data_IF_873130320280
#
_entry.id   IF_873130320280
#
_cell.length_a   1.000
_cell.length_b   1.000
_cell.length_c   1.000
_cell.angle_alpha   90.00
_cell.angle_beta   90.00
_cell.angle_gamma   90.00
#
_symmetry.space_group_name_H-M   'P 1'
#
loop_
_entity.id
_entity.type
_entity.pdbx_description
1 polymer ?
#
# COMPACT_ATOMS: atom_id res chain seq x y z
N UNK A 1 28.57 65.77 26.60
CA UNK A 1 28.29 64.75 25.12
C UNK A 1 27.75 63.34 25.44
N UNK A 2 27.67 63.03 26.72
CA UNK A 2 27.49 61.37 27.43
C UNK A 2 26.21 60.98 26.89
N UNK A 3 24.69 62.00 27.22
CA UNK A 3 23.62 61.89 27.42
C UNK A 3 23.04 61.79 26.27
N UNK A 4 23.14 62.12 25.20
CA UNK A 4 23.21 61.92 23.83
C UNK A 4 23.05 60.23 23.46
N UNK A 5 24.11 59.98 23.82
CA UNK A 5 24.06 58.24 23.44
C UNK A 5 23.36 57.34 23.70
N UNK A 6 23.04 57.71 24.76
CA UNK A 6 21.95 56.63 25.71
C UNK A 6 20.55 56.59 25.09
N UNK A 7 19.95 57.55 24.68
CA UNK A 7 18.74 57.71 24.10
C UNK A 7 18.52 57.13 22.38
N UNK A 8 19.40 56.54 21.92
CA UNK A 8 19.58 56.40 20.58
C UNK A 8 19.44 54.26 20.72
N UNK A 9 20.06 53.96 21.74
CA UNK A 9 19.85 52.47 21.87
C UNK A 9 18.32 51.71 22.46
N UNK A 10 17.46 52.78 22.93
CA UNK A 10 16.11 52.23 22.90
C UNK A 10 15.31 52.36 21.81
N UNK A 11 15.75 52.86 20.42
CA UNK A 11 15.13 52.91 19.32
C UNK A 11 15.39 51.86 18.94
N UNK A 12 15.81 50.69 19.19
CA UNK A 12 16.41 49.42 18.66
C UNK A 12 15.91 47.97 18.66
N UNK A 13 14.35 48.20 19.64
CA UNK A 13 13.82 47.09 20.08
C UNK A 13 12.47 46.40 19.16
N UNK A 14 12.82 47.33 18.02
CA UNK A 14 11.34 47.17 16.82
C UNK A 14 12.32 45.33 16.03
N UNK A 15 13.52 45.24 15.99
CA UNK A 15 14.22 44.35 15.28
C UNK A 15 13.99 42.96 16.42
N UNK A 16 14.09 43.09 17.37
CA UNK A 16 14.13 42.13 18.55
C UNK A 16 12.41 41.43 18.77
N UNK A 17 11.33 41.98 18.20
CA UNK A 17 9.79 41.88 17.68
C UNK A 17 9.80 41.05 16.56
N UNK A 18 10.64 41.46 15.28
CA UNK A 18 10.61 40.86 14.21
C UNK A 18 11.15 39.69 14.21
N UNK A 19 12.82 39.08 14.92
CA UNK A 19 13.47 38.26 15.16
C UNK A 19 13.03 36.69 15.69
N UNK A 20 11.62 37.33 16.97
CA UNK A 20 11.32 36.32 17.73
C UNK A 20 9.99 36.00 16.42
N UNK A 21 9.21 36.93 15.92
CA UNK A 21 7.98 36.25 15.12
C UNK A 21 8.54 34.87 14.18
N UNK A 22 9.92 35.90 13.29
CA UNK A 22 10.23 34.39 12.83
C UNK A 22 10.47 33.48 12.98
N UNK A 23 10.76 33.36 14.40
CA UNK A 23 11.23 32.32 14.72
C UNK A 23 10.41 31.19 15.21
N UNK A 24 8.57 32.00 15.79
CA UNK A 24 7.70 31.65 16.13
C UNK A 24 7.41 30.95 15.13
N UNK A 25 6.81 31.64 13.59
CA UNK A 25 7.25 30.97 12.56
C UNK A 25 7.52 30.01 11.86
N UNK A 26 8.87 29.69 12.27
CA UNK A 26 9.60 29.00 11.52
C UNK A 26 9.25 27.78 12.52
N UNK A 27 8.76 27.97 13.49
CA UNK A 27 8.45 26.46 14.26
C UNK A 27 7.49 26.26 14.04
N UNK A 28 6.08 26.92 13.63
CA UNK A 28 4.93 26.52 13.37
C UNK A 28 4.96 25.52 12.02
N UNK A 29 6.16 26.57 10.95
CA UNK A 29 5.93 25.90 9.61
C UNK A 29 6.36 24.13 9.97
N UNK A 30 7.63 23.96 10.90
CA UNK A 30 8.02 22.94 11.12
C UNK A 30 7.00 21.86 11.48
N UNK A 31 6.42 22.28 12.26
CA UNK A 31 4.59 21.44 12.70
C UNK A 31 4.18 21.43 11.50
N UNK A 32 3.77 22.21 11.11
CA UNK A 32 2.93 22.33 10.01
C UNK A 32 3.29 20.96 8.91
N UNK A 33 4.68 21.44 8.59
CA UNK A 33 5.38 20.14 7.41
C UNK A 33 5.37 19.10 8.08
N UNK A 34 5.69 18.62 8.94
CA UNK A 34 5.85 17.35 9.69
C UNK A 34 3.93 16.36 9.63
N UNK A 35 3.11 17.24 10.46
CA UNK A 35 1.78 16.98 10.10
C UNK A 35 1.60 16.40 8.94
N UNK A 36 2.14 17.75 7.52
CA UNK A 36 0.93 17.19 6.29
C UNK A 36 1.82 15.58 5.84
N UNK A 37 3.25 15.72 5.97
CA UNK A 37 4.34 14.52 6.08
C UNK A 37 3.18 13.01 6.61
N UNK A 38 3.31 13.34 7.20
CA UNK A 38 2.45 11.74 8.65
C UNK A 38 1.35 11.74 7.50
N UNK A 39 0.26 12.75 7.47
CA UNK A 39 -0.73 12.33 6.73
C UNK A 39 -0.72 12.08 5.53
N UNK A 40 -0.02 12.26 4.74
CA UNK A 40 0.18 12.01 3.27
C UNK A 40 1.07 10.55 3.44
N UNK A 41 1.68 10.30 4.18
CA UNK A 41 2.48 8.50 4.32
C UNK A 41 0.94 7.63 4.56
N UNK A 42 0.11 8.25 5.38
CA UNK A 42 -1.45 7.84 5.80
C UNK A 42 -2.32 6.96 4.57
N UNK A 43 -2.51 8.20 3.74
CA UNK A 43 -3.24 7.88 2.58
C UNK A 43 -2.32 7.32 1.37
N UNK A 44 -1.33 7.23 1.45
CA UNK A 44 -0.83 6.26 0.57
C UNK A 44 -0.58 5.01 0.58
N UNK A 45 -0.05 4.87 1.97
CA UNK A 45 -0.70 3.29 2.95
C UNK A 45 -1.73 2.44 2.74
N UNK A 46 -2.64 3.58 2.92
CA UNK A 46 -4.54 3.58 2.90
C UNK A 46 -4.58 2.97 1.44
N UNK A 47 -4.28 3.54 0.51
CA UNK A 47 -4.76 2.94 -1.07
C UNK A 47 -3.65 2.13 -1.52
N UNK A 48 -2.55 1.31 -1.01
CA UNK A 48 -1.81 0.45 -0.95
C UNK A 48 -2.66 -0.81 -0.64
N UNK A 49 -2.89 -0.54 0.59
CA UNK A 49 -3.87 -1.72 1.50
C UNK A 49 -4.71 -1.56 0.85
N UNK A 50 -5.99 -0.82 0.47
CA UNK A 50 -6.91 -1.51 -0.42
C UNK A 50 -6.96 -1.55 -2.02
N UNK A 51 -5.93 -1.54 -2.78
CA UNK A 51 -5.27 -2.29 -3.46
C UNK A 51 -5.24 -4.15 -3.23
N UNK A 52 -4.21 -3.82 -2.11
CA UNK A 52 -4.24 -5.07 -1.60
C UNK A 52 -5.20 -6.13 -1.53
N UNK A 53 -6.48 -5.50 -0.95
CA UNK A 53 -7.28 -6.01 -0.10
C UNK A 53 -8.12 -6.68 -1.84
N UNK A 54 -7.74 -6.21 -3.01
CA UNK A 54 -9.12 -6.35 -3.99
C UNK A 54 -8.53 -7.51 -4.97
N UNK A 55 -7.24 -7.27 -4.31
CA UNK A 55 -5.84 -8.44 -5.23
C UNK A 55 -5.81 -9.87 -4.64
N UNK A 56 -6.07 -9.63 -3.39
CA UNK A 56 -6.37 -10.59 -2.42
C UNK A 56 -8.01 -11.75 -2.38
N UNK A 57 -8.77 -10.77 -2.75
CA UNK A 57 -10.01 -10.97 -3.21
C UNK A 57 -10.08 -11.71 -4.27
N UNK A 58 -9.73 -11.57 -5.32
CA UNK A 58 -8.99 -11.98 -6.80
C UNK A 58 -8.84 -13.09 -7.02
N UNK A 59 -7.48 -13.33 -5.99
CA UNK A 59 -6.80 -14.24 -5.56
C UNK A 59 -7.81 -15.48 -4.98
N UNK A 60 -8.27 -15.06 -3.95
CA UNK A 60 -9.22 -15.93 -3.32
C UNK A 60 -10.57 -16.92 -3.85
N UNK A 61 -10.97 -15.56 -5.08
CA UNK A 61 -11.78 -16.17 -6.07
C UNK A 61 -11.12 -17.31 -7.04
N UNK A 62 -10.36 -16.50 -7.34
CA UNK A 62 -9.63 -17.84 -8.31
C UNK A 62 -9.55 -19.64 -7.62
N UNK A 63 -8.89 -19.36 -6.25
CA UNK A 63 -8.86 -20.33 -5.45
C UNK A 63 -10.08 -21.15 -4.89
N UNK A 64 -10.87 -20.33 -4.82
CA UNK A 64 -12.36 -21.06 -4.82
C UNK A 64 -13.12 -21.75 -6.27
N UNK A 65 -13.28 -21.16 -7.04
CA UNK A 65 -13.03 -21.85 -8.10
C UNK A 65 -12.33 -23.02 -8.79
N UNK A 66 -11.28 -22.74 -8.46
CA UNK A 66 -10.45 -24.48 -8.97
C UNK A 66 -10.74 -25.25 -7.84
N UNK A 67 -11.06 -24.84 -6.75
CA UNK A 67 -12.29 -26.16 -5.66
C UNK A 67 -13.32 -26.38 -5.88
N UNK A 68 -14.07 -25.75 -7.03
CA UNK A 68 -15.02 -25.90 -7.03
C UNK A 68 -15.39 -26.86 -8.23
N UNK A 69 -14.02 -26.48 -9.31
CA UNK A 69 -13.69 -27.32 -10.60
C UNK A 69 -13.07 -28.91 -10.10
N UNK A 70 -12.45 -28.63 -8.98
CA UNK A 70 -11.91 -29.94 -8.50
C UNK A 70 -12.95 -31.11 -7.85
N UNK A 71 -13.87 -30.43 -7.46
CA UNK A 71 -15.24 -30.96 -6.67
C UNK A 71 -16.46 -31.54 -7.27
N UNK A 72 -16.74 -30.84 -8.66
CA UNK A 72 -17.82 -31.04 -9.35
C UNK A 72 -17.09 -31.82 -10.73
N UNK A 73 -16.40 -31.06 -11.44
CA UNK A 73 -15.87 -31.93 -12.62
C UNK A 73 -14.91 -33.19 -12.68
N UNK A 74 -14.12 -33.23 -11.59
CA UNK A 74 -13.39 -34.41 -11.35
C UNK A 74 -11.91 -34.16 -11.79
N UNK A 75 -11.69 -32.50 -12.23
CA UNK A 75 -10.71 -32.87 -13.21
C UNK A 75 -9.48 -32.79 -12.45
N UNK A 76 -8.38 -34.68 -12.72
CA UNK A 76 -7.59 -34.63 -12.12
C UNK A 76 -5.88 -33.82 -12.80
N UNK A 77 -5.46 -33.09 -12.32
CA UNK A 77 -4.29 -32.27 -13.35
C UNK A 77 -2.86 -33.68 -12.49
N UNK A 78 -2.43 -33.77 -13.87
CA UNK A 78 -1.39 -35.21 -13.96
C UNK A 78 0.03 -34.35 -14.05
N UNK A 79 0.43 -33.05 -13.93
CA UNK A 79 1.42 -33.02 -14.65
C UNK A 79 1.41 -31.12 -14.06
N UNK A 80 2.09 -31.03 -13.41
CA UNK A 80 2.21 -29.08 -13.28
C UNK A 80 2.57 -28.32 -14.21
N UNK A 81 1.86 -27.07 -14.82
CA UNK A 81 2.45 -26.17 -15.82
C UNK A 81 2.46 -24.79 -15.93
N UNK A 82 3.63 -24.40 -16.38
CA UNK A 82 3.73 -22.99 -16.05
C UNK A 82 2.65 -21.99 -16.63
N UNK A 83 1.90 -22.42 -17.51
CA UNK A 83 0.61 -21.77 -18.12
C UNK A 83 -0.59 -21.66 -17.05
N UNK A 84 -0.98 -20.39 -16.65
CA UNK A 84 -2.18 -20.17 -15.89
C UNK A 84 -3.40 -21.25 -16.79
N UNK A 85 -3.91 -22.18 -15.91
CA UNK A 85 -5.17 -22.96 -15.94
C UNK A 85 -6.21 -22.19 -16.31
N UNK A 86 -6.24 -20.85 -15.18
CA UNK A 86 -7.70 -19.69 -15.67
C UNK A 86 -6.86 -18.72 -15.40
N UNK A 87 -7.45 -17.80 -16.38
CA UNK A 87 -6.77 -16.73 -16.15
C UNK A 87 -8.07 -15.31 -16.59
N UNK A 88 -9.00 -14.96 -15.52
CA UNK A 88 -9.89 -14.17 -15.45
C UNK A 88 -10.10 -12.84 -14.91
N UNK A 89 -10.41 -11.95 -15.87
CA UNK A 89 -10.50 -10.57 -15.30
C UNK A 89 -12.09 -10.42 -14.78
N UNK A 90 -12.43 -10.25 -13.45
CA UNK A 90 -13.42 -9.91 -13.51
C UNK A 90 -14.25 -8.04 -13.65
N UNK A 91 -15.13 -7.91 -13.37
CA UNK A 91 -15.48 -6.60 -13.39
C UNK A 91 -15.34 -5.50 -12.84
N UNK A 92 -14.90 -6.06 -11.74
CA UNK A 92 -13.80 -5.07 -10.94
C UNK A 92 -13.00 -4.23 -11.29
N UNK A 93 -12.27 -4.70 -12.26
CA UNK A 93 -10.77 -4.64 -13.44
C UNK A 93 -9.81 -5.09 -12.02
N UNK A 94 -9.68 -6.14 -11.38
CA UNK A 94 -9.12 -7.48 -10.87
C UNK A 94 -9.05 -8.55 -11.90
N UNK A 95 -7.90 -9.22 -11.57
CA UNK A 95 -7.70 -10.55 -12.28
C UNK A 95 -6.75 -11.33 -11.85
N UNK A 96 -7.24 -12.55 -11.73
CA UNK A 96 -6.89 -13.56 -11.16
C UNK A 96 -6.03 -14.77 -11.89
N UNK A 97 -5.01 -15.28 -11.80
CA UNK A 97 -4.54 -16.49 -12.42
C UNK A 97 -4.01 -17.92 -11.82
N UNK A 98 -4.38 -18.51 -12.07
CA UNK A 98 -4.91 -20.34 -11.09
C UNK A 98 -3.30 -21.17 -11.97
N UNK A 99 -2.36 -21.59 -10.94
CA UNK A 99 -1.29 -22.82 -11.78
C UNK A 99 -1.49 -23.47 -10.71
N UNK A 100 -0.74 -24.39 -11.67
CA UNK A 100 -0.55 -25.59 -11.13
C UNK A 100 0.37 -26.38 -10.90
N UNK A 101 1.18 -25.81 -9.50
CA UNK A 101 2.69 -26.22 -9.43
C UNK A 101 3.59 -27.81 -8.62
N UNK A 102 2.32 -28.69 -8.03
CA UNK A 102 3.01 -29.82 -8.06
C UNK A 102 1.45 -31.13 -7.96
N UNK A 103 2.57 -32.04 -7.80
CA UNK A 103 1.58 -33.06 -8.30
C UNK A 103 1.26 -34.08 -6.77
N UNK A 104 2.22 -33.91 -5.80
CA UNK A 104 2.16 -34.23 -4.61
C UNK A 104 3.32 -33.98 -3.90
N UNK A 105 2.98 -32.84 -2.96
CA UNK A 105 1.47 -32.98 -2.52
C UNK A 105 0.95 -32.01 -3.35
N UNK A 106 -0.62 -32.08 -3.58
CA UNK A 106 -1.17 -31.34 -5.03
C UNK A 106 -1.28 -29.84 -4.62
N UNK A 107 -0.43 -29.38 -5.07
CA UNK A 107 -0.50 -27.48 -5.04
C UNK A 107 -0.72 -26.87 -6.12
N UNK A 108 -1.78 -26.16 -5.61
CA UNK A 108 -2.27 -24.83 -6.93
C UNK A 108 -1.77 -23.52 -5.89
N UNK A 109 -1.57 -22.33 -7.24
CA UNK A 109 -0.80 -21.41 -6.56
C UNK A 109 -1.86 -20.36 -7.24
N UNK A 110 -2.79 -19.66 -6.75
CA UNK A 110 -4.31 -18.72 -7.39
C UNK A 110 -3.30 -17.41 -7.08
N UNK A 111 -3.11 -16.45 -8.29
CA UNK A 111 -2.38 -15.42 -8.42
C UNK A 111 -3.63 -14.14 -8.32
N UNK A 112 -3.80 -13.00 -7.56
CA UNK A 112 -5.00 -11.84 -7.79
C UNK A 112 -3.82 -10.69 -7.80
N UNK A 113 -4.41 -10.33 -9.22
CA UNK A 113 -3.94 -8.47 -9.33
C UNK A 113 -4.56 -7.61 -9.25
N UNK A 114 -3.67 -6.45 -9.11
CA UNK A 114 -5.19 -5.43 -9.12
C UNK A 114 -3.83 -4.02 -8.74
N UNK A 115 -4.19 -3.11 -9.81
CA UNK A 115 -3.12 -2.14 -10.12
C UNK A 115 -1.65 -2.23 -9.66
N UNK A 116 -1.07 -1.90 -8.97
CA UNK A 116 0.47 -2.21 -8.58
C UNK A 116 0.45 -3.33 -7.51
N UNK A 117 -0.89 -3.96 -6.86
CA UNK A 117 -0.64 -5.50 -6.04
C UNK A 117 -1.04 -6.33 -6.41
N UNK A 118 -0.16 -7.40 -6.02
CA UNK A 118 -0.59 -8.41 -6.14
C UNK A 118 -0.46 -9.49 -5.14
N UNK A 119 -0.95 -10.22 -4.87
CA UNK A 119 -1.33 -11.17 -3.97
C UNK A 119 -1.54 -12.20 -4.06
N UNK A 120 -0.52 -13.63 -3.62
CA UNK A 120 -1.26 -15.16 -4.02
C UNK A 120 -1.23 -15.80 -2.90
N UNK A 121 -2.19 -16.48 -3.42
CA UNK A 121 -3.09 -17.50 -2.27
C UNK A 121 -2.85 -19.37 -2.69
N UNK A 122 -2.05 -19.81 -1.49
CA UNK A 122 -1.71 -21.35 -2.12
C UNK A 122 -3.15 -22.27 -1.41
N UNK A 123 -3.25 -22.86 -2.29
CA UNK A 123 -3.84 -24.53 -1.84
C UNK A 123 -3.39 -25.70 -1.88
N UNK A 124 -2.84 -26.54 -0.54
CA UNK A 124 -2.45 -27.30 -0.75
C UNK A 124 -3.45 -28.39 -0.19
N UNK A 125 -3.24 -29.55 -1.43
CA UNK A 125 -4.41 -30.92 -1.01
C UNK A 125 -3.59 -32.21 -1.36
N UNK A 126 -4.10 -32.43 0.08
CA UNK A 126 -3.48 -33.61 0.53
C UNK A 126 -2.61 -33.74 1.78
N UNK A 127 -3.17 -34.74 2.72
CA UNK A 127 -2.85 -34.96 4.19
C UNK A 127 -1.14 -35.33 4.19
#
# INVERSE_FOLDING_TARGET
>A
MILIKAKNFIKHRSASALVLTMFIMAGMLLVALNGAYVVSLGLRASGVQAQSTKAYYAAESGSEFLLWELRKNGYVYTSPSETALFDVTLGSGATYSVYYSSFWPLVFQSIGEYQNARRSVEIRIGS
#
